data_IF_519347437657
#
_entry.id   IF_519347437657
#
_cell.length_a   1.000
_cell.length_b   1.000
_cell.length_c   1.000
_cell.angle_alpha   90.00
_cell.angle_beta   90.00
_cell.angle_gamma   90.00
#
_symmetry.space_group_name_H-M   'P 1'
#
loop_
_entity.id
_entity.type
_entity.pdbx_description
1 polymer ?
#
# COMPACT_ATOMS: atom_id res chain seq x y z
N UNK A 1 39.25 59.64 -18.61
CA UNK A 1 38.72 60.76 -19.36
C UNK A 1 38.92 60.44 -21.20
N UNK A 2 37.23 59.91 -21.86
CA UNK A 2 36.82 59.56 -22.75
C UNK A 2 37.47 61.16 -23.62
N UNK A 3 37.64 61.18 -24.97
CA UNK A 3 36.85 61.93 -25.79
C UNK A 3 37.40 61.32 -27.21
N UNK A 4 36.39 61.50 -28.42
CA UNK A 4 36.36 60.81 -29.77
C UNK A 4 35.64 59.91 -30.07
N UNK A 5 34.36 60.45 -30.54
CA UNK A 5 33.18 59.66 -31.33
C UNK A 5 32.87 61.00 -32.82
N UNK A 6 32.94 59.72 -33.65
CA UNK A 6 31.63 60.34 -34.79
C UNK A 6 30.66 59.36 -35.38
N UNK A 7 29.57 59.82 -35.66
CA UNK A 7 28.82 59.23 -35.86
C UNK A 7 28.44 58.86 -37.66
N UNK A 8 27.52 58.26 -37.56
CA UNK A 8 26.60 57.87 -38.70
C UNK A 8 25.85 56.87 -38.33
N UNK A 9 24.72 57.86 -38.35
CA UNK A 9 23.11 57.65 -38.63
C UNK A 9 22.41 57.17 -40.45
N UNK A 10 21.86 55.91 -40.63
CA UNK A 10 21.22 55.66 -41.31
C UNK A 10 20.91 54.57 -41.53
N UNK A 11 19.91 53.78 -42.79
CA UNK A 11 18.50 54.36 -42.48
C UNK A 11 17.41 53.47 -42.20
N UNK A 12 16.67 53.52 -41.22
CA UNK A 12 15.33 52.20 -40.75
C UNK A 12 14.74 51.00 -41.77
N UNK A 13 15.52 50.34 -41.37
CA UNK A 13 15.33 48.51 -42.19
C UNK A 13 13.90 48.16 -41.08
N UNK A 14 12.79 48.27 -41.91
CA UNK A 14 11.71 47.28 -40.87
C UNK A 14 11.48 46.27 -40.01
N UNK A 15 11.00 46.26 -39.23
CA UNK A 15 10.99 45.40 -37.63
C UNK A 15 10.24 44.02 -38.75
N UNK A 16 10.35 43.17 -39.05
CA UNK A 16 10.04 41.39 -39.58
C UNK A 16 8.90 41.19 -38.63
N UNK A 17 8.11 41.80 -37.86
CA UNK A 17 7.09 41.47 -36.63
C UNK A 17 5.79 41.87 -36.63
N UNK A 18 5.45 42.97 -37.46
CA UNK A 18 4.08 43.33 -37.53
C UNK A 18 3.21 42.13 -38.43
N UNK A 19 3.59 41.25 -38.39
CA UNK A 19 2.81 40.44 -38.96
C UNK A 19 1.52 39.77 -38.49
N UNK A 20 0.68 40.32 -37.90
CA UNK A 20 -1.01 39.97 -36.70
C UNK A 20 -1.63 40.24 -37.94
N UNK A 21 -1.57 40.97 -38.88
CA UNK A 21 -2.84 41.68 -39.65
C UNK A 21 -3.08 40.78 -40.82
N UNK A 22 -2.53 39.65 -41.40
CA UNK A 22 -2.64 39.20 -42.73
C UNK A 22 -3.42 37.81 -42.37
N UNK A 23 -3.57 37.35 -41.49
CA UNK A 23 -4.18 35.81 -41.02
C UNK A 23 -5.72 36.06 -41.11
N UNK A 24 -6.44 37.12 -40.89
CA UNK A 24 -8.00 37.66 -40.79
C UNK A 24 -8.44 37.39 -42.44
N UNK A 25 -7.64 38.60 -43.08
CA UNK A 25 -7.34 38.12 -45.04
C UNK A 25 -7.76 37.06 -45.41
N UNK A 26 -6.62 36.00 -45.12
CA UNK A 26 -6.37 34.53 -46.15
C UNK A 26 -7.90 33.92 -45.58
N UNK A 27 -8.42 33.55 -44.30
CA UNK A 27 -9.50 32.63 -43.76
C UNK A 27 -10.79 33.52 -43.06
N UNK A 28 -11.80 33.70 -43.82
CA UNK A 28 -12.99 34.66 -43.69
C UNK A 28 -13.76 34.08 -42.07
N UNK A 29 -14.19 35.06 -41.40
CA UNK A 29 -14.67 34.82 -40.59
C UNK A 29 -15.00 33.76 -39.69
N UNK A 30 -15.64 32.18 -40.33
CA UNK A 30 -15.92 31.25 -40.37
C UNK A 30 -15.03 29.85 -39.83
N UNK A 31 -13.87 30.19 -39.54
CA UNK A 31 -13.29 29.28 -38.64
C UNK A 31 -12.84 29.02 -37.56
N UNK A 32 -13.92 29.89 -36.51
CA UNK A 32 -14.11 29.86 -35.25
C UNK A 32 -15.14 28.60 -34.71
N UNK A 33 -14.34 27.17 -34.67
CA UNK A 33 -14.87 26.03 -34.39
C UNK A 33 -14.03 24.49 -33.92
N UNK A 34 -13.32 25.61 -32.92
CA UNK A 34 -12.76 24.46 -32.03
C UNK A 34 -13.44 24.71 -30.89
N UNK A 35 -14.05 23.35 -30.76
CA UNK A 35 -14.54 23.65 -29.02
C UNK A 35 -13.67 23.91 -28.00
N UNK A 36 -13.67 25.09 -27.27
CA UNK A 36 -12.61 25.58 -26.90
C UNK A 36 -13.42 24.88 -25.16
N UNK A 37 -12.48 23.75 -24.99
CA UNK A 37 -12.71 23.43 -23.46
C UNK A 37 -12.44 24.33 -22.25
N UNK A 38 -13.52 24.45 -21.50
CA UNK A 38 -13.75 25.31 -20.46
C UNK A 38 -12.72 25.44 -19.23
N UNK A 39 -12.50 26.76 -19.13
CA UNK A 39 -11.37 26.63 -18.03
C UNK A 39 -11.53 25.81 -16.87
N UNK A 40 -12.99 25.50 -16.82
CA UNK A 40 -12.61 24.58 -15.55
C UNK A 40 -13.10 22.67 -15.05
N UNK A 41 -12.90 22.58 -16.68
CA UNK A 41 -12.54 21.37 -17.01
C UNK A 41 -11.08 20.82 -17.49
N UNK A 42 -10.12 21.99 -17.78
CA UNK A 42 -8.69 21.82 -17.84
C UNK A 42 -8.11 22.03 -16.18
N UNK A 43 -8.67 22.47 -15.01
CA UNK A 43 -8.29 22.34 -14.06
C UNK A 43 -8.42 21.21 -13.26
N UNK A 44 -9.71 20.48 -13.62
CA UNK A 44 -9.99 18.81 -13.06
C UNK A 44 -8.94 17.75 -13.76
N UNK A 45 -8.60 18.15 -15.08
CA UNK A 45 -7.47 16.97 -15.57
C UNK A 45 -6.77 17.25 -15.26
N UNK A 46 -6.04 18.81 -14.90
CA UNK A 46 -4.54 19.28 -14.72
C UNK A 46 -4.17 18.45 -12.75
N UNK A 47 -5.01 19.14 -12.28
CA UNK A 47 -5.14 18.02 -10.52
C UNK A 47 -5.00 16.81 -11.05
N UNK A 48 -5.75 15.67 -11.75
CA UNK A 48 -5.49 14.43 -11.87
C UNK A 48 -4.12 13.61 -12.34
N UNK A 49 -3.30 14.85 -13.25
CA UNK A 49 -2.92 14.20 -14.01
C UNK A 49 -0.76 14.90 -12.67
N UNK A 50 -1.21 15.86 -12.26
CA UNK A 50 -0.51 16.61 -11.27
C UNK A 50 -0.52 15.58 -9.84
N UNK A 51 -1.56 15.28 -9.17
CA UNK A 51 -1.37 14.60 -8.70
C UNK A 51 -0.83 12.78 -8.71
N UNK A 52 -1.12 12.41 -9.81
CA UNK A 52 -0.68 10.90 -10.47
C UNK A 52 0.71 11.20 -10.74
N UNK A 53 1.74 12.18 -10.66
CA UNK A 53 2.99 12.68 -11.14
C UNK A 53 3.68 12.57 -10.14
N UNK A 54 2.87 13.47 -9.06
CA UNK A 54 3.66 13.10 -7.69
C UNK A 54 3.70 11.88 -6.80
N UNK A 55 2.28 11.47 -6.82
CA UNK A 55 2.60 9.95 -6.75
C UNK A 55 3.76 8.94 -7.13
N UNK A 56 3.50 9.46 -8.53
CA UNK A 56 4.88 8.59 -9.22
C UNK A 56 6.35 8.55 -8.68
N UNK A 57 6.49 10.26 -8.72
CA UNK A 57 7.75 10.71 -8.11
C UNK A 57 8.18 10.45 -6.86
N UNK A 58 7.32 9.99 -5.72
CA UNK A 58 7.47 9.95 -4.16
C UNK A 58 7.70 8.20 -4.66
N UNK A 59 7.23 7.36 -5.23
CA UNK A 59 6.85 5.99 -5.43
C UNK A 59 8.56 5.86 -6.07
N UNK A 60 8.76 6.39 -6.89
CA UNK A 60 10.61 6.37 -7.35
C UNK A 60 11.42 6.69 -6.58
N UNK A 61 11.36 8.09 -5.41
CA UNK A 61 12.37 8.07 -4.61
C UNK A 61 12.14 7.06 -3.49
N UNK A 62 11.04 6.61 -3.43
CA UNK A 62 10.83 4.87 -2.06
C UNK A 62 12.00 4.41 -2.78
N UNK A 63 11.34 3.69 -4.10
CA UNK A 63 11.87 2.67 -4.64
C UNK A 63 13.47 2.75 -4.43
N UNK A 64 14.33 3.89 -5.68
CA UNK A 64 15.58 4.28 -5.05
C UNK A 64 16.02 4.46 -4.20
N UNK A 65 15.57 4.65 -2.70
CA UNK A 65 16.29 4.68 -1.80
C UNK A 65 15.92 3.36 -1.60
N UNK A 66 15.39 2.11 -1.12
CA UNK A 66 15.01 0.74 -1.10
C UNK A 66 16.43 0.36 -2.28
N UNK A 67 16.85 0.69 -3.60
CA UNK A 67 17.95 0.18 -3.74
C UNK A 67 18.98 0.45 -3.73
N UNK A 68 18.98 1.51 -3.06
CA UNK A 68 20.27 2.24 -2.10
C UNK A 68 20.91 1.86 -0.87
N UNK A 69 19.85 1.22 -0.48
CA UNK A 69 19.70 0.57 1.33
C UNK A 69 20.41 -0.48 1.06
N UNK A 70 20.18 -1.10 -0.56
CA UNK A 70 20.74 -2.48 -0.54
C UNK A 70 22.14 -2.36 -0.42
N UNK A 71 22.66 -1.34 -1.10
CA UNK A 71 24.00 -1.50 -1.37
C UNK A 71 25.29 -0.51 0.31
N UNK A 72 24.18 -0.53 1.34
CA UNK A 72 25.11 -0.12 2.10
C UNK A 72 25.25 -1.69 2.81
N UNK A 73 24.71 -2.70 2.40
CA UNK A 73 25.00 -4.33 3.02
C UNK A 73 26.83 -4.11 2.93
N UNK A 74 27.59 -3.52 3.49
CA UNK A 74 28.69 -3.26 3.53
C UNK A 74 29.43 -5.31 4.03
N UNK A 75 30.55 -5.49 3.68
CA UNK A 75 31.37 -6.33 4.19
C UNK A 75 31.75 -6.51 5.46
N UNK A 76 30.67 -7.60 5.92
CA UNK A 76 30.41 -7.90 6.76
C UNK A 76 28.84 -9.27 7.76
N UNK A 77 27.90 -9.45 6.49
CA UNK A 77 26.59 -9.73 6.35
C UNK A 77 26.79 -11.14 6.48
N UNK A 78 27.17 -11.58 7.69
CA UNK A 78 26.47 -13.16 8.33
C UNK A 78 26.14 -13.36 9.19
N UNK A 79 25.21 -12.49 10.47
CA UNK A 79 24.84 -12.48 10.75
C UNK A 79 23.26 -11.56 11.41
N UNK A 80 22.10 -12.51 11.43
CA UNK A 80 20.82 -11.71 11.59
C UNK A 80 20.56 -10.67 12.52
N UNK A 81 20.18 -9.31 12.20
CA UNK A 81 19.88 -7.78 13.06
C UNK A 81 18.77 -8.00 13.45
N UNK A 82 17.90 -8.73 14.17
CA UNK A 82 16.65 -8.65 14.36
C UNK A 82 15.92 -7.59 14.72
N UNK A 83 16.89 -7.02 15.90
CA UNK A 83 16.31 -5.32 16.42
C UNK A 83 16.35 -4.46 15.69
N UNK A 84 17.32 -4.33 14.54
CA UNK A 84 17.35 -3.12 13.27
C UNK A 84 16.16 -3.69 12.60
N UNK A 85 15.76 -4.71 11.97
CA UNK A 85 15.06 -4.91 10.97
C UNK A 85 13.07 -5.21 11.60
N UNK A 86 13.49 -5.42 12.35
CA UNK A 86 12.09 -4.50 13.65
C UNK A 86 12.24 -3.25 13.59
N UNK A 87 13.03 -2.36 14.18
CA UNK A 87 12.54 -1.04 14.03
C UNK A 87 12.74 -0.20 12.96
N UNK A 88 13.05 -0.99 11.81
CA UNK A 88 12.92 -0.62 10.25
C UNK A 88 11.88 -1.20 9.69
N UNK A 89 11.02 -1.67 10.41
CA UNK A 89 9.64 -2.41 9.87
C UNK A 89 9.02 -1.71 10.39
N UNK A 90 9.01 -1.44 11.78
CA UNK A 90 7.91 -0.30 12.72
C UNK A 90 7.72 0.94 12.14
N UNK A 91 9.01 1.37 11.41
CA UNK A 91 9.24 3.25 11.17
C UNK A 91 8.78 2.80 10.14
N UNK A 92 8.92 1.94 8.89
CA UNK A 92 8.14 2.30 7.89
C UNK A 92 6.37 1.68 7.76
N UNK A 93 5.95 0.97 8.99
CA UNK A 93 4.75 0.54 8.59
C UNK A 93 4.00 1.39 9.34
N UNK A 94 4.78 2.40 10.63
CA UNK A 94 3.91 3.94 11.10
C UNK A 94 3.85 4.56 10.26
N UNK A 95 4.48 4.69 9.17
CA UNK A 95 4.60 5.86 8.23
C UNK A 95 3.57 5.62 7.05
N UNK A 96 3.15 4.47 7.19
CA UNK A 96 1.81 4.28 5.79
C UNK A 96 0.65 4.77 6.58
N UNK A 97 0.02 5.41 5.39
CA UNK A 97 -1.28 6.07 5.01
C UNK A 97 -2.58 4.55 5.80
N UNK A 98 -3.46 5.53 6.69
CA UNK A 98 -4.41 4.74 7.36
C UNK A 98 -3.96 3.90 8.36
N UNK A 99 -2.65 4.13 8.67
CA UNK A 99 -2.10 3.07 10.22
C UNK A 99 -1.95 4.42 11.46
N UNK A 100 -2.94 3.77 12.23
CA UNK A 100 -2.90 4.63 13.47
C UNK A 100 -1.94 4.41 14.73
N UNK A 101 -1.60 3.15 14.41
CA UNK A 101 -0.29 3.05 15.39
C UNK A 101 0.57 1.54 15.20
N UNK A 102 1.38 1.03 15.73
CA UNK A 102 2.33 -0.28 15.61
C UNK A 102 2.41 -0.65 16.90
N UNK A 103 1.90 -1.53 17.16
CA UNK A 103 1.83 -2.16 18.87
C UNK A 103 2.62 -3.49 18.88
N UNK A 104 2.86 -4.32 20.08
CA UNK A 104 3.31 -5.49 20.22
C UNK A 104 4.41 -5.52 19.40
N UNK A 105 4.98 -5.10 18.75
CA UNK A 105 6.28 -5.24 17.70
C UNK A 105 7.37 -6.24 18.80
N UNK A 106 7.90 -7.29 18.67
CA UNK A 106 8.69 -8.49 18.98
C UNK A 106 9.53 -9.25 18.42
N UNK A 107 10.60 -9.72 18.71
CA UNK A 107 11.46 -10.71 18.15
C UNK A 107 11.25 -11.82 18.87
N UNK A 108 11.52 -13.08 18.13
CA UNK A 108 11.26 -14.25 18.65
C UNK A 108 11.99 -14.97 17.57
N UNK A 109 13.32 -15.85 18.64
CA UNK A 109 14.15 -16.81 17.98
C UNK A 109 13.67 -18.16 17.54
N UNK A 110 14.03 -18.27 16.42
CA UNK A 110 12.75 -19.32 15.43
C UNK A 110 14.10 -20.75 15.48
N UNK A 111 14.99 -20.32 15.02
CA UNK A 111 16.34 -21.35 15.35
C UNK A 111 17.67 -20.36 15.41
N UNK A 112 18.50 -21.35 14.66
CA UNK A 112 20.22 -21.15 15.23
C UNK A 112 20.70 -19.57 14.65
N UNK A 113 20.05 -19.43 13.43
CA UNK A 113 20.47 -18.12 12.87
C UNK A 113 18.98 -17.52 12.18
N UNK A 114 17.99 -18.44 12.87
CA UNK A 114 16.86 -18.00 12.64
C UNK A 114 15.67 -16.87 13.09
N UNK A 115 15.27 -15.92 13.01
CA UNK A 115 14.04 -14.78 14.15
C UNK A 115 13.15 -14.75 12.84
N UNK A 116 12.08 -14.41 14.30
CA UNK A 116 10.67 -14.23 13.72
C UNK A 116 10.32 -12.50 14.30
N UNK A 117 9.71 -11.36 13.47
CA UNK A 117 9.47 -10.38 13.79
C UNK A 117 7.99 -9.95 13.80
N UNK A 118 7.33 -9.95 15.19
CA UNK A 118 5.95 -10.04 15.12
C UNK A 118 5.32 -8.34 15.50
N UNK A 119 4.49 -8.13 14.81
CA UNK A 119 3.99 -6.37 14.83
C UNK A 119 2.12 -6.59 14.91
N UNK A 120 1.51 -5.77 15.50
CA UNK A 120 0.30 -5.46 15.64
C UNK A 120 0.16 -4.11 14.84
N UNK A 121 -0.50 -4.07 13.49
CA UNK A 121 -0.53 -2.64 13.24
C UNK A 121 -2.09 -2.23 13.05
N UNK A 122 -1.83 -1.27 14.18
CA UNK A 122 -3.98 -0.87 13.83
C UNK A 122 -4.23 0.25 12.88
N UNK A 123 -5.03 -0.50 12.04
CA UNK A 123 -5.63 0.67 11.02
C UNK A 123 -7.09 1.28 11.67
N UNK A 124 -6.83 2.28 11.00
CA UNK A 124 -8.21 3.28 10.67
C UNK A 124 -9.41 2.18 10.32
N UNK A 125 -10.49 2.41 11.71
CA UNK A 125 -11.95 1.55 11.16
C UNK A 125 -12.56 1.75 9.73
N UNK A 126 -13.10 2.91 9.55
CA UNK A 126 -13.32 3.73 8.52
C UNK A 126 -12.72 3.50 6.93
N UNK A 127 -11.33 3.23 7.34
CA UNK A 127 -10.98 2.86 6.04
C UNK A 127 -11.89 2.06 4.86
N UNK A 128 -11.81 2.57 3.51
CA UNK A 128 -12.49 2.19 2.15
C UNK A 128 -11.89 0.70 2.28
N UNK A 129 -13.13 -0.39 1.81
CA UNK A 129 -12.10 -1.15 1.04
C UNK A 129 -10.60 -1.63 -0.15
N UNK A 130 -11.24 -0.48 -0.65
CA UNK A 130 -9.76 -0.35 -1.75
C UNK A 130 -8.60 0.14 -0.92
N UNK A 131 -8.90 1.17 -0.09
CA UNK A 131 -7.53 1.71 1.24
C UNK A 131 -7.12 0.39 1.90
N UNK A 132 -7.99 -0.35 2.46
CA UNK A 132 -7.70 -1.07 3.15
C UNK A 132 -6.94 -2.43 2.71
N UNK A 133 -7.03 -3.13 1.31
CA UNK A 133 -6.45 -4.07 -0.04
C UNK A 133 -4.96 -2.92 -0.47
N UNK A 134 -4.90 -1.69 -0.26
CA UNK A 134 -3.73 -0.86 -0.25
C UNK A 134 -3.06 -0.65 0.61
N UNK A 135 -3.35 -1.24 2.29
CA UNK A 135 -2.72 -1.19 3.59
C UNK A 135 -2.12 -2.22 3.46
N UNK A 136 -2.69 -3.52 3.31
CA UNK A 136 -2.46 -4.47 3.31
C UNK A 136 -1.31 -5.13 2.62
N UNK A 137 -1.10 -4.80 0.91
CA UNK A 137 -0.14 -4.49 -0.13
C UNK A 137 0.88 -3.65 0.53
N UNK A 138 1.01 -2.34 0.82
CA UNK A 138 2.26 -1.51 1.84
C UNK A 138 2.32 -2.17 2.63
N UNK A 139 1.96 -2.84 3.52
CA UNK A 139 2.76 -3.38 5.16
C UNK A 139 3.10 -4.83 4.85
N UNK A 140 2.96 -5.18 3.68
CA UNK A 140 3.44 -6.88 2.92
C UNK A 140 4.91 -6.63 2.19
N UNK A 141 4.75 -5.05 1.46
CA UNK A 141 5.99 -4.64 0.80
C UNK A 141 6.95 -4.31 2.16
N UNK A 142 6.82 -4.07 3.33
CA UNK A 142 6.77 -3.33 4.45
C UNK A 142 8.02 -4.39 5.02
N UNK A 143 6.63 -5.39 4.70
CA UNK A 143 7.79 -6.41 5.99
C UNK A 143 8.78 -7.46 4.80
N UNK A 144 8.23 -7.73 3.61
CA UNK A 144 9.61 -7.93 2.68
C UNK A 144 10.79 -7.24 2.56
N UNK A 145 10.98 -5.87 2.61
CA UNK A 145 12.03 -4.73 2.55
C UNK A 145 12.67 -4.75 3.68
N UNK A 146 11.79 -5.25 4.70
CA UNK A 146 12.58 -5.55 6.11
C UNK A 146 13.05 -7.16 6.83
N UNK A 147 12.60 -7.95 5.94
CA UNK A 147 13.10 -9.14 6.13
C UNK A 147 14.22 -9.36 4.91
N UNK A 148 15.30 -10.51 6.16
CA UNK A 148 16.21 -10.80 5.16
C UNK A 148 17.23 -11.78 5.89
N UNK A 149 18.46 -11.84 5.68
CA UNK A 149 19.66 -12.35 6.88
C UNK A 149 18.92 -13.36 7.84
N UNK A 150 18.16 -14.18 7.31
CA UNK A 150 17.62 -14.96 8.85
C UNK A 150 16.49 -14.50 9.35
N UNK A 151 16.14 -13.10 9.31
CA UNK A 151 14.76 -12.63 9.73
C UNK A 151 13.78 -12.28 9.03
N UNK A 152 12.47 -12.77 9.45
CA UNK A 152 11.15 -12.66 8.97
C UNK A 152 10.10 -12.32 9.81
N UNK A 153 9.58 -10.80 8.68
CA UNK A 153 8.05 -10.42 9.83
C UNK A 153 6.85 -10.96 9.20
N UNK A 154 6.53 -11.07 10.13
CA UNK A 154 5.09 -11.62 9.90
C UNK A 154 4.40 -10.28 11.33
N UNK A 155 3.03 -9.20 10.56
CA UNK A 155 2.36 -8.22 11.18
C UNK A 155 1.23 -9.04 11.44
N UNK A 156 -0.18 -8.38 12.15
CA UNK A 156 -0.85 -8.56 12.16
C UNK A 156 -2.01 -7.02 11.94
N UNK A 157 -2.81 -6.89 10.66
CA UNK A 157 -3.68 -5.72 10.29
C UNK A 157 -4.63 -5.78 11.33
N UNK A 158 -4.67 -4.80 12.03
CA UNK A 158 -6.42 -4.84 12.75
C UNK A 158 -7.43 -3.23 12.44
N UNK A 159 -8.16 -3.69 11.66
CA UNK A 159 -9.24 -2.77 11.04
C UNK A 159 -10.62 -2.73 12.38
N UNK A 160 -10.66 -3.11 13.46
CA UNK A 160 -11.46 -2.98 14.52
C UNK A 160 -12.36 -4.70 14.70
N UNK A 161 -13.29 -4.92 13.90
CA UNK A 161 -13.84 -5.82 13.81
C UNK A 161 -13.31 -7.19 13.11
N UNK A 162 -12.15 -7.06 11.97
CA UNK A 162 -11.44 -7.99 11.32
C UNK A 162 -10.10 -7.51 11.84
N UNK A 163 -9.37 -8.33 11.79
CA UNK A 163 -8.01 -8.99 12.25
C UNK A 163 -7.14 -9.50 10.86
N UNK A 164 -6.39 -9.52 9.96
CA UNK A 164 -5.03 -10.33 9.09
C UNK A 164 -4.20 -9.74 9.66
N UNK A 165 -3.63 -10.94 8.89
CA UNK A 165 -2.23 -11.75 9.62
C UNK A 165 -1.49 -11.58 7.84
N UNK A 166 -0.46 -10.38 7.87
CA UNK A 166 0.31 -9.64 6.65
C UNK A 166 1.49 -10.41 7.17
N UNK A 167 2.20 -10.88 5.47
CA UNK A 167 3.26 -11.58 5.63
C UNK A 167 4.38 -10.94 4.84
N UNK A 168 5.61 -10.94 4.14
CA UNK A 168 6.37 -10.94 2.53
C UNK A 168 5.83 -11.99 1.75
N UNK A 169 4.84 -12.46 1.21
CA UNK A 169 3.78 -12.54 0.41
C UNK A 169 2.62 -11.92 0.10
N UNK A 170 2.59 -10.91 -0.38
CA UNK A 170 1.52 -10.28 -0.62
C UNK A 170 0.11 -10.83 -1.39
N UNK A 171 0.64 -11.85 -2.34
CA UNK A 171 -0.76 -12.43 -2.35
C UNK A 171 -1.35 -13.54 -1.28
N UNK A 172 -0.53 -14.17 -0.51
CA UNK A 172 -1.22 -14.34 0.71
C UNK A 172 -1.93 -14.00 1.75
N UNK A 173 -1.27 -12.69 1.99
CA UNK A 173 -1.46 -11.58 2.60
C UNK A 173 -3.23 -10.85 2.27
N UNK A 174 -3.33 -10.97 0.85
CA UNK A 174 -4.62 -10.26 -0.15
C UNK A 174 -5.39 -11.59 -0.02
N UNK A 175 -5.20 -12.46 -0.02
CA UNK A 175 -6.20 -14.03 0.19
C UNK A 175 -6.58 -14.10 1.83
N UNK A 176 -5.82 -13.85 2.65
CA UNK A 176 -6.26 -13.57 4.10
C UNK A 176 -7.48 -12.80 4.16
N UNK A 177 -6.86 -11.28 3.80
CA UNK A 177 -8.11 -9.94 3.59
C UNK A 177 -9.36 -10.56 2.99
N UNK A 178 -9.29 -11.16 1.63
CA UNK A 178 -10.83 -11.49 1.18
C UNK A 178 -11.18 -12.65 1.87
N UNK A 179 -10.91 -13.42 2.67
CA UNK A 179 -10.95 -14.41 3.68
C UNK A 179 -11.74 -13.67 4.56
N UNK A 180 -11.31 -12.56 5.16
CA UNK A 180 -12.18 -11.49 6.45
C UNK A 180 -12.91 -11.23 6.02
N UNK A 181 -13.18 -10.50 5.00
CA UNK A 181 -13.91 -9.60 3.92
C UNK A 181 -15.41 -10.84 3.83
N UNK A 182 -15.08 -12.01 3.12
CA UNK A 182 -16.19 -12.86 3.40
C UNK A 182 -16.67 -13.56 4.72
N UNK A 183 -16.01 -14.15 5.43
CA UNK A 183 -16.33 -14.33 6.24
C UNK A 183 -17.31 -12.90 7.49
N UNK A 184 -16.56 -12.21 7.19
CA UNK A 184 -17.38 -10.36 7.99
C UNK A 184 -18.53 -10.23 7.48
N UNK A 185 -19.08 -10.58 6.10
CA UNK A 185 -20.33 -10.62 5.23
C UNK A 185 -21.60 -12.14 5.15
N UNK A 186 -21.30 -12.40 6.52
CA UNK A 186 -22.16 -13.66 6.90
C UNK A 186 -22.55 -13.43 8.09
N UNK A 187 -24.07 -13.52 7.86
CA UNK A 187 -25.39 -12.96 8.65
C UNK A 187 -24.97 -13.07 10.20
N UNK A 188 -24.65 -12.33 11.44
CA UNK A 188 -24.63 -12.86 12.86
C UNK A 188 -23.11 -13.12 12.71
N UNK A 189 -21.97 -12.59 12.39
CA UNK A 189 -20.73 -12.58 12.49
C UNK A 189 -20.67 -11.09 13.48
N UNK A 190 -20.20 -11.19 14.38
CA UNK A 190 -19.50 -10.33 15.01
C UNK A 190 -17.98 -9.34 15.03
N UNK A 191 -17.23 -10.64 14.52
CA UNK A 191 -15.69 -10.10 14.58
C UNK A 191 -15.05 -11.25 13.60
N UNK A 192 -13.80 -11.07 12.82
CA UNK A 192 -13.22 -12.22 12.03
C UNK A 192 -11.77 -12.14 12.46
N UNK A 193 -11.10 -12.94 12.97
CA UNK A 193 -9.39 -12.87 12.64
C UNK A 193 -8.55 -13.80 11.75
N UNK A 194 -8.18 -13.72 11.02
CA UNK A 194 -7.40 -14.39 9.96
C UNK A 194 -6.29 -14.38 10.04
N UNK A 195 -5.55 -14.97 11.00
CA UNK A 195 -3.96 -14.79 11.63
C UNK A 195 -3.35 -15.83 11.19
N UNK A 196 -1.73 -16.13 12.05
CA UNK A 196 -1.18 -17.14 11.87
C UNK A 196 -1.34 -18.15 13.07
N UNK A 197 -1.33 -19.49 12.95
CA UNK A 197 -1.23 -20.01 14.16
C UNK A 197 0.10 -20.07 14.55
N UNK A 198 0.47 -19.74 16.34
CA UNK A 198 1.63 -19.45 16.85
C UNK A 198 1.95 -21.37 17.01
N UNK A 199 2.97 -21.50 16.17
CA UNK A 199 3.68 -22.99 16.00
C UNK A 199 5.26 -23.09 16.60
N UNK A 200 5.60 -23.85 17.25
CA UNK A 200 7.37 -23.93 17.65
C UNK A 200 7.96 -24.23 16.08
N UNK A 201 7.83 -24.46 15.79
CA UNK A 201 8.38 -24.33 13.79
C UNK A 201 8.32 -22.61 13.07
N UNK A 202 7.95 -22.26 13.76
CA UNK A 202 7.31 -20.23 13.19
C UNK A 202 6.39 -20.71 12.50
N UNK A 203 5.72 -19.19 11.94
CA UNK A 203 5.11 -18.99 11.04
C UNK A 203 5.13 -19.19 9.88
N UNK A 204 3.84 -19.26 8.65
CA UNK A 204 3.73 -19.72 7.49
C UNK A 204 2.73 -19.40 6.98
N UNK A 205 2.80 -19.16 5.63
CA UNK A 205 1.46 -19.25 4.44
C UNK A 205 0.68 -20.21 4.13
N UNK A 206 0.81 -21.27 4.50
CA UNK A 206 0.19 -22.97 4.69
C UNK A 206 -0.87 -22.71 4.79
N UNK A 207 -2.15 -22.99 4.47
CA UNK A 207 -3.18 -23.26 4.95
C UNK A 207 -3.55 -23.80 6.42
N UNK A 208 -2.51 -24.94 6.36
CA UNK A 208 -2.84 -25.55 7.69
C UNK A 208 -1.85 -24.64 8.66
N UNK A 209 -1.30 -23.71 8.86
CA UNK A 209 -0.52 -23.23 9.59
C UNK A 209 -1.47 -21.56 9.63
N UNK A 210 -2.82 -21.78 9.06
CA UNK A 210 -3.44 -20.51 9.07
C UNK A 210 -4.32 -20.70 10.82
N UNK A 211 -4.75 -19.51 11.18
CA UNK A 211 -5.97 -19.30 12.37
C UNK A 211 -6.75 -18.40 11.63
N UNK A 212 -8.23 -19.20 11.34
CA UNK A 212 -9.12 -18.08 11.43
C UNK A 212 -9.99 -18.34 12.79
N UNK A 213 -10.26 -17.38 12.71
CA UNK A 213 -11.98 -17.61 14.20
C UNK A 213 -12.63 -16.61 13.68
N UNK A 214 -13.74 -16.78 13.89
CA UNK A 214 -15.09 -16.11 13.80
C UNK A 214 -16.23 -16.27 14.75
N UNK A 215 -15.96 -14.90 15.44
CA UNK A 215 -17.06 -14.76 16.35
C UNK A 215 -18.41 -14.43 16.03
N UNK A 216 -19.38 -15.12 16.36
CA UNK A 216 -21.04 -15.11 16.01
C UNK A 216 -21.79 -14.85 16.96
N UNK A 217 -22.81 -13.79 17.33
CA UNK A 217 -24.01 -13.53 18.11
C UNK A 217 -24.83 -15.31 17.99
N UNK A 218 -24.73 -15.84 16.88
CA UNK A 218 -25.50 -16.68 16.68
C UNK A 218 -25.76 -17.78 18.14
N UNK A 219 -26.94 -18.56 18.29
CA UNK A 219 -27.18 -19.30 19.33
C UNK A 219 -27.92 -20.50 18.60
N UNK A 220 -27.90 -21.71 19.11
CA UNK A 220 -28.29 -22.99 18.63
C UNK A 220 -28.04 -23.14 17.22
N UNK A 221 -29.08 -23.70 16.26
CA UNK A 221 -29.07 -23.50 15.29
C UNK A 221 -28.87 -22.17 14.06
N UNK A 222 -28.69 -21.11 14.79
CA UNK A 222 -28.15 -19.92 14.19
C UNK A 222 -26.50 -19.99 14.48
N UNK A 223 -26.10 -20.33 15.00
CA UNK A 223 -24.47 -20.79 15.55
C UNK A 223 -23.74 -21.56 14.70
N UNK A 224 -24.77 -22.91 14.32
CA UNK A 224 -24.49 -24.08 13.22
C UNK A 224 -24.55 -23.73 11.83
N UNK A 225 -25.33 -22.51 11.77
CA UNK A 225 -25.75 -22.20 10.51
C UNK A 225 -24.26 -21.41 10.02
N UNK A 226 -24.01 -20.49 11.16
CA UNK A 226 -23.12 -19.36 11.08
C UNK A 226 -21.33 -20.54 10.38
N UNK A 227 -21.46 -21.25 11.52
CA UNK A 227 -20.21 -22.04 11.20
C UNK A 227 -19.64 -22.58 9.84
N UNK A 228 -21.32 -23.61 9.52
CA UNK A 228 -21.67 -24.14 8.34
C UNK A 228 -21.13 -23.43 7.19
N UNK A 229 -21.57 -22.20 7.07
CA UNK A 229 -21.42 -20.86 6.22
C UNK A 229 -19.87 -20.40 6.27
N UNK A 230 -19.12 -20.32 7.59
CA UNK A 230 -17.76 -19.86 7.45
C UNK A 230 -16.72 -21.20 6.71
N UNK A 231 -17.04 -22.24 7.21
CA UNK A 231 -16.10 -23.32 6.62
C UNK A 231 -16.38 -23.46 4.98
N UNK A 232 -18.08 -22.83 4.76
CA UNK A 232 -17.98 -23.19 2.86
C UNK A 232 -16.99 -22.02 2.65
N UNK A 233 -17.26 -20.75 2.89
CA UNK A 233 -15.99 -19.87 2.81
C UNK A 233 -14.86 -19.56 2.57
N UNK A 234 -14.24 -20.53 4.29
CA UNK A 234 -12.70 -21.19 4.39
C UNK A 234 -12.16 -21.88 3.08
N UNK A 235 -13.05 -23.11 2.69
CA UNK A 235 -12.63 -24.06 1.89
C UNK A 235 -12.49 -23.06 0.21
N UNK A 236 -13.33 -22.38 0.20
CA UNK A 236 -13.76 -21.63 -1.54
C UNK A 236 -12.26 -20.60 -1.65
N UNK A 237 -12.24 -19.92 -0.78
CA UNK A 237 -11.08 -18.33 -0.89
C UNK A 237 -9.91 -19.34 -0.33
N UNK A 238 -9.50 -19.92 0.77
CA UNK A 238 -8.55 -20.62 1.14
C UNK A 238 -8.34 -22.28 1.30
N UNK A 239 -8.42 -23.10 0.12
CA UNK A 239 -8.41 -24.35 0.54
C UNK A 239 -7.78 -25.15 1.32
N UNK A 240 -8.04 -25.67 2.42
CA UNK A 240 -7.43 -26.80 3.71
C UNK A 240 -7.11 -25.73 4.77
N UNK A 241 -8.05 -24.59 4.75
CA UNK A 241 -7.93 -23.55 6.21
C UNK A 241 -8.68 -24.30 7.61
N UNK A 242 -8.22 -24.31 8.92
CA UNK A 242 -9.62 -24.66 9.15
C UNK A 242 -10.22 -23.45 9.96
N UNK A 243 -11.63 -23.18 10.06
CA UNK A 243 -12.41 -22.12 10.36
C UNK A 243 -12.87 -22.63 11.68
N UNK A 244 -12.62 -21.82 12.45
CA UNK A 244 -13.19 -22.00 14.16
C UNK A 244 -14.28 -20.91 14.06
N UNK A 245 -15.58 -21.17 14.30
CA UNK A 245 -16.96 -20.54 15.21
C UNK A 245 -16.79 -20.53 16.51
N UNK A 246 -16.61 -19.54 17.08
CA UNK A 246 -16.40 -19.49 18.73
C UNK A 246 -17.77 -18.26 18.63
N UNK A 247 -18.09 -18.20 20.69
CA UNK A 247 -19.32 -17.18 20.82
C UNK A 247 -18.08 -16.27 21.66
N UNK A 248 -19.01 -15.25 21.42
CA UNK A 248 -18.07 -13.85 21.70
C UNK A 248 -17.36 -13.74 22.96
#
# INVERSE_FOLDING_TARGET
MSAGGRHTDGPRGRDPWDDDDDLDAAFGPDTASMRALSRPERVRAGTAVVLGVVVVAVVLVVVLGVILSGVQRGVGGVFPQPEGDRARFVAAASALPGVSAVERARTEKTSFAGYDVTALVRADPELGAEDRRALVSAVSSAAADSSGSGVRIWAEVDFGTRQVGVSDSEESSQRRLRLAERLSAIGGVLGVACTFEARSDGRSDEPAAQRVTVRSAGLGVGFAAVAAAAEQVGDEVFPGVQVQTVHP
#
